data_IF_572693042226
#
_entry.id   IF_572693042226
#
_cell.length_a   1.000
_cell.length_b   1.000
_cell.length_c   1.000
_cell.angle_alpha   90.00
_cell.angle_beta   90.00
_cell.angle_gamma   90.00
#
_symmetry.space_group_name_H-M   'P 1'
#
loop_
_entity.id
_entity.type
_entity.pdbx_description
1 polymer ?
#
# COMPACT_ATOMS: atom_id res chain seq x y z
N UNK A 1 48.85 0.71 3.08
CA UNK A 1 49.46 0.70 4.39
C UNK A 1 49.46 2.17 5.07
N UNK A 2 48.37 2.44 6.39
CA UNK A 2 48.29 3.74 6.77
C UNK A 2 48.68 3.53 8.38
N UNK A 3 49.82 4.99 8.27
CA UNK A 3 50.10 4.46 10.00
C UNK A 3 49.23 5.35 10.34
N UNK A 4 48.93 4.58 11.57
CA UNK A 4 48.24 4.94 13.39
C UNK A 4 48.77 5.78 13.84
N UNK A 5 48.56 7.20 13.98
CA UNK A 5 48.96 8.40 15.03
C UNK A 5 48.39 8.73 15.94
N UNK A 6 48.75 8.15 17.27
CA UNK A 6 47.70 8.43 18.32
C UNK A 6 46.17 8.42 18.89
N UNK A 7 45.57 7.96 19.24
CA UNK A 7 44.20 8.24 19.99
C UNK A 7 44.22 9.20 21.09
N UNK A 8 43.57 10.35 21.28
CA UNK A 8 43.42 10.98 22.71
C UNK A 8 42.16 12.81 22.02
N UNK A 9 41.14 12.34 22.12
CA UNK A 9 39.50 13.18 22.32
C UNK A 9 38.89 13.55 20.85
N UNK A 10 38.69 12.57 20.62
CA UNK A 10 37.20 11.98 20.06
C UNK A 10 37.00 12.97 19.06
N UNK A 11 37.34 13.64 17.98
CA UNK A 11 37.21 14.23 16.56
C UNK A 11 38.24 13.49 15.40
N UNK A 12 37.67 13.10 14.35
CA UNK A 12 38.10 12.74 13.87
C UNK A 12 37.90 14.08 12.64
N UNK A 13 38.88 14.76 11.68
CA UNK A 13 38.69 16.24 10.97
C UNK A 13 39.49 15.45 9.79
N UNK A 14 38.71 15.38 8.86
CA UNK A 14 38.72 15.09 7.42
C UNK A 14 39.72 15.82 7.11
N UNK A 15 40.66 16.71 6.35
CA UNK A 15 40.77 17.09 4.98
C UNK A 15 39.97 17.44 4.34
N UNK A 16 39.58 18.71 3.93
CA UNK A 16 38.82 19.00 2.59
C UNK A 16 39.29 18.02 1.02
N UNK A 17 38.09 16.84 0.98
CA UNK A 17 38.92 16.40 -0.58
C UNK A 17 37.27 17.06 -1.42
N UNK A 18 37.79 18.17 -2.03
CA UNK A 18 36.92 18.12 -2.99
C UNK A 18 36.26 17.66 -4.15
N UNK A 19 35.27 17.18 -4.32
CA UNK A 19 34.62 16.04 -5.33
C UNK A 19 34.27 14.88 -5.51
N UNK A 20 33.58 14.21 -4.15
CA UNK A 20 32.74 13.12 -4.35
C UNK A 20 31.91 12.77 -3.24
N UNK A 21 31.05 12.03 -3.98
CA UNK A 21 29.44 12.01 -3.04
C UNK A 21 29.45 11.38 -2.22
N UNK A 22 28.86 11.96 -0.59
CA UNK A 22 28.81 11.44 0.42
C UNK A 22 27.96 9.87 0.28
N UNK A 23 29.22 8.73 0.50
CA UNK A 23 28.72 7.90 1.13
C UNK A 23 28.36 7.27 2.37
N UNK A 24 27.09 7.39 2.81
CA UNK A 24 27.39 6.85 4.36
C UNK A 24 27.28 5.89 4.73
N UNK A 25 28.43 4.86 5.07
CA UNK A 25 28.62 3.87 5.60
C UNK A 25 28.78 4.04 7.16
N UNK A 26 27.84 3.14 8.14
CA UNK A 26 27.70 2.64 9.19
C UNK A 26 28.66 1.02 9.30
N UNK A 27 29.36 1.66 10.22
CA UNK A 27 30.47 0.31 10.93
C UNK A 27 29.36 -0.27 12.17
N UNK A 28 29.21 -1.21 12.29
CA UNK A 28 29.04 -1.99 13.58
C UNK A 28 29.89 -2.47 14.12
N UNK A 29 29.91 -2.31 15.49
CA UNK A 29 31.70 -3.02 15.76
C UNK A 29 31.15 -4.69 16.01
N UNK A 30 31.93 -5.40 15.73
CA UNK A 30 31.84 -6.68 16.20
C UNK A 30 33.25 -7.17 16.79
N UNK A 31 32.50 -8.26 18.03
CA UNK A 31 33.74 -8.56 18.72
C UNK A 31 35.53 -8.99 18.70
N UNK A 32 36.32 -9.32 19.05
CA UNK A 32 37.68 -9.37 18.90
C UNK A 32 37.59 -11.17 18.48
N UNK A 33 38.60 -10.86 17.47
CA UNK A 33 38.77 -12.60 17.01
C UNK A 33 40.67 -12.33 17.22
N UNK A 34 41.34 -13.42 18.37
CA UNK A 34 42.58 -13.46 18.89
C UNK A 34 44.03 -12.95 17.88
N UNK A 35 43.43 -12.82 16.49
CA UNK A 35 44.66 -13.01 15.18
C UNK A 35 44.36 -11.64 14.10
N UNK A 36 45.19 -10.29 14.71
CA UNK A 36 44.86 -9.36 14.42
C UNK A 36 45.02 -8.81 13.02
N UNK A 37 44.07 -9.56 12.39
CA UNK A 37 43.78 -9.97 10.75
C UNK A 37 42.19 -9.16 10.47
N UNK A 38 41.54 -8.29 10.06
CA UNK A 38 40.61 -7.68 9.74
C UNK A 38 40.47 -7.73 8.46
N UNK A 39 39.65 -9.59 8.32
CA UNK A 39 39.08 -9.26 6.88
C UNK A 39 37.99 -8.42 6.62
N UNK A 40 37.74 -7.56 6.16
CA UNK A 40 35.94 -6.78 5.65
C UNK A 40 35.79 -7.49 4.23
N UNK A 41 35.05 -8.33 4.44
CA UNK A 41 34.12 -8.95 3.67
C UNK A 41 32.76 -8.41 3.19
N UNK A 42 32.98 -7.56 1.95
CA UNK A 42 31.45 -6.78 1.24
C UNK A 42 30.15 -7.95 0.69
N UNK A 43 29.77 -8.29 1.96
CA UNK A 43 28.50 -9.66 2.01
C UNK A 43 27.68 -8.15 1.06
N UNK A 44 27.26 -8.27 -0.39
CA UNK A 44 26.87 -7.68 -1.35
C UNK A 44 25.10 -8.44 -0.47
N UNK A 45 23.86 -7.14 -0.44
CA UNK A 45 22.81 -7.17 0.50
C UNK A 45 22.15 -8.13 -1.12
N UNK A 46 21.32 -8.94 -0.77
CA UNK A 46 20.72 -10.37 -1.54
C UNK A 46 19.63 -9.14 -2.46
N UNK A 47 19.33 -7.83 -2.03
CA UNK A 47 19.00 -6.54 -2.83
C UNK A 47 19.21 -6.20 -4.14
N UNK A 48 20.98 -5.89 -4.51
CA UNK A 48 21.40 -5.98 -5.43
C UNK A 48 21.55 -6.99 -6.50
N UNK A 49 21.57 -8.38 -5.94
CA UNK A 49 21.52 -9.47 -6.61
C UNK A 49 19.68 -9.65 -6.98
N UNK A 50 19.18 -9.50 -6.53
CA UNK A 50 17.67 -9.35 -7.22
C UNK A 50 17.18 -8.42 -7.72
N UNK A 51 17.68 -7.26 -8.05
CA UNK A 51 17.72 -6.05 -8.91
C UNK A 51 19.02 -6.45 -10.18
N UNK A 52 20.07 -6.74 -10.14
CA UNK A 52 20.53 -7.29 -11.25
C UNK A 52 19.81 -8.26 -11.72
N UNK A 53 19.71 -9.43 -11.22
CA UNK A 53 18.84 -10.20 -11.67
C UNK A 53 17.40 -9.41 -12.76
N UNK A 54 17.06 -8.93 -12.19
CA UNK A 54 15.76 -8.26 -12.53
C UNK A 54 16.03 -7.31 -13.89
N UNK A 55 16.56 -6.71 -13.45
CA UNK A 55 17.81 -6.06 -15.11
C UNK A 55 17.84 -6.57 -16.19
N UNK A 56 19.21 -7.58 -15.48
CA UNK A 56 19.76 -8.73 -17.13
C UNK A 56 17.92 -9.18 -17.68
N UNK A 57 17.00 -9.47 -16.87
CA UNK A 57 15.94 -10.09 -17.52
C UNK A 57 15.29 -9.26 -18.44
N UNK A 58 15.04 -8.07 -17.41
CA UNK A 58 14.60 -7.22 -18.16
C UNK A 58 14.75 -6.88 -19.74
N UNK A 59 16.46 -6.53 -19.86
CA UNK A 59 16.88 -6.04 -20.69
C UNK A 59 17.25 -7.27 -22.24
N UNK A 60 17.01 -8.27 -21.55
CA UNK A 60 17.09 -9.43 -22.06
C UNK A 60 15.68 -9.65 -22.86
N UNK A 61 14.72 -9.15 -22.33
CA UNK A 61 13.30 -9.26 -22.99
C UNK A 61 13.09 -8.13 -23.87
N UNK A 62 13.69 -6.83 -23.43
CA UNK A 62 13.88 -5.88 -24.48
C UNK A 62 14.55 -5.66 -25.70
N UNK A 63 15.91 -6.91 -25.66
CA UNK A 63 16.85 -6.89 -25.95
C UNK A 63 16.17 -8.08 -27.61
N UNK A 64 15.26 -9.09 -26.79
CA UNK A 64 14.30 -9.93 -27.80
C UNK A 64 13.18 -9.47 -28.08
N UNK A 65 12.58 -7.93 -27.83
CA UNK A 65 11.51 -7.26 -28.24
C UNK A 65 12.31 -6.89 -29.69
N UNK A 66 13.25 -6.05 -29.50
CA UNK A 66 14.10 -5.18 -30.91
C UNK A 66 14.35 -6.31 -31.81
N UNK A 67 14.72 -7.26 -31.48
CA UNK A 67 15.42 -8.69 -32.46
C UNK A 67 14.38 -8.98 -33.49
N UNK A 68 12.92 -9.03 -32.23
CA UNK A 68 11.37 -8.98 -32.87
C UNK A 68 11.03 -8.02 -34.22
N UNK A 69 11.29 -7.28 -33.33
CA UNK A 69 10.68 -6.07 -34.31
C UNK A 69 11.84 -5.38 -35.48
N UNK A 70 12.86 -5.93 -35.41
CA UNK A 70 13.60 -5.73 -36.91
C UNK A 70 13.22 -6.67 -37.75
N UNK A 71 13.41 -8.24 -37.96
CA UNK A 71 12.65 -9.41 -37.89
C UNK A 71 11.36 -9.22 -38.73
N UNK A 72 10.58 -8.40 -37.84
CA UNK A 72 8.87 -7.98 -39.04
C UNK A 72 9.17 -6.57 -40.00
N UNK A 73 10.39 -6.11 -39.38
CA UNK A 73 10.04 -4.53 -40.23
C UNK A 73 11.07 -4.72 -41.69
N UNK A 74 12.29 -6.15 -41.76
CA UNK A 74 12.98 -6.53 -42.35
C UNK A 74 11.99 -7.25 -43.77
N UNK A 75 11.14 -8.28 -43.17
CA UNK A 75 10.01 -9.15 -43.71
C UNK A 75 9.05 -7.72 -44.56
N UNK A 76 8.93 -7.08 -44.00
CA UNK A 76 7.57 -6.05 -44.87
C UNK A 76 8.58 -4.60 -46.23
N UNK A 77 9.69 -5.10 -46.10
CA UNK A 77 10.60 -3.98 -46.94
C UNK A 77 11.07 -4.89 -48.21
N UNK A 78 10.57 -6.02 -48.61
CA UNK A 78 11.88 -6.99 -50.10
C UNK A 78 10.41 -7.61 -50.62
N UNK A 79 9.05 -6.51 -51.04
CA UNK A 79 8.03 -6.74 -52.06
C UNK A 79 7.45 -5.82 -52.58
N UNK A 80 8.59 -5.25 -53.41
CA UNK A 80 8.36 -3.85 -54.32
C UNK A 80 9.25 -4.22 -55.88
N UNK A 81 9.40 -5.73 -56.14
CA UNK A 81 10.15 -5.73 -57.77
C UNK A 81 9.94 -6.75 -58.70
N UNK A 82 9.29 -6.46 -59.56
CA UNK A 82 9.43 -7.31 -61.12
C UNK A 82 9.13 -8.53 -60.90
N UNK A 83 7.49 -9.22 -62.06
CA UNK A 83 6.82 -9.81 -62.47
C UNK A 83 7.95 -11.43 -63.34
N UNK A 84 6.75 -11.99 -63.43
CA UNK A 84 7.25 -13.53 -64.79
C UNK A 84 8.69 -14.21 -65.03
N UNK A 85 8.57 -15.08 -64.10
CA UNK A 85 8.31 -16.02 -65.15
C UNK A 85 8.32 -17.43 -64.47
N UNK A 86 7.59 -18.75 -65.16
CA UNK A 86 7.32 -19.62 -64.75
C UNK A 86 8.63 -20.59 -64.87
N UNK A 87 8.72 -21.73 -64.19
CA UNK A 87 8.75 -22.89 -64.09
C UNK A 87 9.53 -23.87 -62.98
N UNK A 88 8.65 -25.37 -63.03
CA UNK A 88 9.12 -26.15 -61.86
C UNK A 88 10.28 -26.67 -61.54
N UNK A 89 10.37 -27.32 -60.28
CA UNK A 89 11.09 -28.81 -59.82
C UNK A 89 11.33 -28.68 -58.29
N UNK A 90 10.89 -29.86 -57.85
CA UNK A 90 10.66 -30.75 -56.73
C UNK A 90 11.18 -30.30 -55.11
N UNK A 91 10.37 -30.59 -54.26
CA UNK A 91 10.11 -31.21 -53.16
C UNK A 91 11.40 -31.23 -51.75
N UNK A 92 11.54 -30.49 -50.87
CA UNK A 92 11.93 -30.75 -49.47
C UNK A 92 10.87 -29.74 -48.54
N UNK A 93 10.82 -31.52 -47.80
CA UNK A 93 10.40 -31.25 -46.36
C UNK A 93 10.34 -30.44 -45.40
N UNK A 94 10.15 -29.58 -45.14
CA UNK A 94 9.83 -29.13 -43.51
C UNK A 94 8.63 -29.01 -42.89
N UNK A 95 8.30 -29.48 -41.68
CA UNK A 95 7.28 -29.16 -41.19
C UNK A 95 7.21 -28.13 -40.25
N UNK A 96 6.52 -27.06 -40.56
CA UNK A 96 6.57 -25.91 -39.64
C UNK A 96 5.30 -25.74 -38.98
N UNK A 97 5.75 -25.64 -37.85
CA UNK A 97 4.61 -25.42 -36.37
C UNK A 97 3.72 -24.30 -36.74
N UNK A 98 2.33 -24.02 -36.73
CA UNK A 98 1.59 -23.64 -37.09
C UNK A 98 1.61 -22.49 -35.72
N UNK A 99 1.63 -21.41 -35.76
CA UNK A 99 1.16 -20.30 -34.43
C UNK A 99 -0.19 -20.50 -34.06
N UNK A 100 0.03 -21.43 -32.45
CA UNK A 100 -1.17 -21.14 -32.40
C UNK A 100 -2.17 -19.79 -31.55
N UNK A 101 -2.76 -19.09 -31.95
CA UNK A 101 -3.58 -17.95 -32.04
C UNK A 101 -4.55 -17.96 -31.11
N UNK A 102 -4.64 -18.41 -30.01
CA UNK A 102 -5.63 -17.68 -28.68
C UNK A 102 -5.34 -17.36 -27.52
N UNK A 103 -4.88 -15.95 -27.65
CA UNK A 103 -4.56 -15.36 -26.47
C UNK A 103 -6.57 -15.39 -25.48
N UNK A 104 -6.46 -16.43 -24.55
CA UNK A 104 -7.63 -16.80 -23.86
C UNK A 104 -7.89 -15.39 -23.15
N UNK A 105 -9.39 -14.89 -22.76
CA UNK A 105 -9.67 -13.67 -21.86
C UNK A 105 -9.13 -13.66 -20.90
N UNK A 106 -8.54 -12.49 -20.58
CA UNK A 106 -7.79 -12.63 -19.20
C UNK A 106 -9.08 -12.83 -18.02
N UNK A 107 -8.72 -13.79 -16.96
CA UNK A 107 -9.60 -14.24 -16.30
C UNK A 107 -9.08 -12.99 -14.83
N UNK A 108 -9.82 -12.44 -14.35
CA UNK A 108 -9.29 -11.64 -12.76
C UNK A 108 -8.46 -12.60 -12.23
N UNK A 109 -7.71 -12.04 -11.72
CA UNK A 109 -7.07 -12.96 -10.70
C UNK A 109 -7.37 -13.12 -9.79
N UNK A 110 -7.77 -14.11 -9.09
CA UNK A 110 -8.74 -14.92 -7.96
C UNK A 110 -7.76 -14.05 -6.93
N UNK A 111 -6.48 -13.90 -6.53
CA UNK A 111 -5.86 -13.03 -5.80
C UNK A 111 -4.88 -11.89 -5.99
N UNK A 112 -5.02 -10.50 -5.40
CA UNK A 112 -5.18 -9.30 -5.56
C UNK A 112 -3.39 -8.62 -5.64
N UNK A 113 -3.07 -8.41 -6.36
CA UNK A 113 -1.68 -7.88 -6.52
C UNK A 113 -1.23 -6.50 -5.53
N UNK A 114 -2.50 -5.77 -5.55
CA UNK A 114 -2.27 -4.14 -4.86
C UNK A 114 -3.81 -4.05 -3.89
N UNK A 115 -3.34 -3.45 -3.07
CA UNK A 115 -4.27 -2.70 -1.83
C UNK A 115 -4.46 -1.43 -2.08
N UNK A 116 -5.66 -0.86 -1.71
CA UNK A 116 -5.48 0.42 -1.64
C UNK A 116 -6.78 0.78 -0.19
N UNK A 117 -5.93 1.25 1.10
CA UNK A 117 -7.26 1.41 2.20
C UNK A 117 -7.32 3.15 1.95
N UNK A 118 -8.71 3.26 1.82
CA UNK A 118 -9.13 5.14 2.09
C UNK A 118 -9.53 4.71 3.48
N UNK A 119 -9.26 5.79 3.44
CA UNK A 119 -9.65 6.27 5.54
C UNK A 119 -10.85 7.59 5.44
N UNK A 120 -11.92 7.34 5.75
CA UNK A 120 -12.49 8.77 6.12
C UNK A 120 -12.53 9.48 7.42
N UNK A 121 -12.69 10.52 7.75
CA UNK A 121 -13.28 11.05 9.03
C UNK A 121 -14.81 11.85 8.58
N UNK A 122 -15.88 11.40 9.20
CA UNK A 122 -17.41 11.84 9.47
C UNK A 122 -17.81 11.28 7.96
N UNK A 123 -17.79 10.40 7.76
CA UNK A 123 -18.49 9.25 6.59
C UNK A 123 -19.28 8.30 7.21
N UNK A 124 -20.62 7.98 6.78
CA UNK A 124 -21.24 7.14 6.88
C UNK A 124 -22.32 6.83 6.17
N UNK A 125 -23.13 6.21 6.59
CA UNK A 125 -24.18 5.93 5.54
C UNK A 125 -25.28 7.18 4.45
N UNK A 126 -25.24 8.32 5.76
CA UNK A 126 -26.13 9.52 5.28
C UNK A 126 -25.12 10.58 4.60
N UNK A 127 -23.95 9.96 4.53
CA UNK A 127 -23.14 11.15 3.68
C UNK A 127 -23.38 10.66 2.05
N UNK A 128 -23.49 9.34 2.02
CA UNK A 128 -24.17 8.76 0.51
C UNK A 128 -25.60 9.45 -0.07
N UNK A 129 -26.36 9.74 0.83
CA UNK A 129 -28.24 10.31 0.49
C UNK A 129 -28.12 11.95 -0.22
N UNK A 130 -26.56 12.63 0.07
CA UNK A 130 -26.35 14.02 -0.20
C UNK A 130 -26.33 14.18 -2.07
N UNK A 131 -25.73 12.78 -2.47
CA UNK A 131 -25.29 12.69 -3.74
C UNK A 131 -24.23 13.32 -3.83
N UNK A 132 -23.26 14.01 -2.95
CA UNK A 132 -22.00 14.08 -3.20
C UNK A 132 -21.13 13.11 -3.36
N UNK A 133 -21.14 11.88 -3.32
CA UNK A 133 -19.83 10.76 -3.29
C UNK A 133 -20.27 10.09 -4.11
N UNK A 134 -20.64 9.95 -5.47
CA UNK A 134 -20.25 9.45 -6.58
C UNK A 134 -19.85 8.33 -7.20
N UNK A 135 -17.97 8.23 -6.50
CA UNK A 135 -17.32 7.41 -6.89
C UNK A 135 -17.91 6.19 -5.91
N UNK A 136 -17.86 6.63 -4.46
CA UNK A 136 -17.64 6.04 -3.19
C UNK A 136 -19.27 5.21 -3.33
N UNK A 137 -20.31 5.94 -4.47
CA UNK A 137 -21.42 4.90 -4.61
C UNK A 137 -21.14 3.98 -5.50
N UNK A 138 -20.45 4.25 -6.66
CA UNK A 138 -20.07 3.61 -7.34
C UNK A 138 -19.38 2.07 -5.99
N UNK A 139 -18.08 2.09 -5.53
CA UNK A 139 -17.77 1.27 -4.84
C UNK A 139 -19.00 0.30 -3.89
N UNK A 140 -19.82 1.59 -3.65
CA UNK A 140 -20.17 0.37 -2.52
C UNK A 140 -21.57 -0.40 -3.32
N UNK A 141 -22.17 0.33 -4.49
CA UNK A 141 -23.08 -0.64 -5.41
C UNK A 141 -22.06 -2.13 -6.04
N UNK A 142 -21.16 -1.82 -6.30
CA UNK A 142 -20.78 -3.17 -7.03
C UNK A 142 -19.24 -3.78 -5.91
N UNK A 143 -19.60 -3.50 -4.83
CA UNK A 143 -18.66 -3.79 -3.94
C UNK A 143 -19.13 -4.69 -3.11
N UNK A 144 -18.90 -5.43 -2.00
CA UNK A 144 -18.65 -6.02 -0.37
C UNK A 144 -19.70 -4.81 0.72
N UNK A 145 -20.24 -4.79 0.93
CA UNK A 145 -20.48 -3.63 2.21
C UNK A 145 -21.33 -3.98 2.88
N UNK A 146 -20.54 -3.19 4.28
CA UNK A 146 -21.47 -2.75 5.62
C UNK A 146 -21.61 -1.41 6.16
N UNK A 147 -22.64 -1.21 6.96
CA UNK A 147 -22.36 -0.15 7.52
C UNK A 147 -22.28 0.21 9.03
N UNK A 148 -22.05 -1.22 9.42
CA UNK A 148 -22.53 -1.11 11.13
C UNK A 148 -21.02 -1.61 11.51
N UNK A 149 -19.99 -1.64 11.32
CA UNK A 149 -18.94 -2.12 11.07
C UNK A 149 -18.08 -0.90 13.05
N UNK A 150 -17.95 -2.07 13.63
CA UNK A 150 -17.35 -1.31 14.94
C UNK A 150 -16.33 -0.92 15.15
N UNK A 151 -16.36 0.35 15.70
CA UNK A 151 -15.09 1.38 15.66
C UNK A 151 -14.25 0.78 17.49
N UNK A 152 -14.02 1.71 17.89
CA UNK A 152 -12.74 1.49 19.01
C UNK A 152 -13.72 2.38 19.78
N UNK A 153 -13.31 1.81 21.44
CA UNK A 153 -13.36 2.83 22.80
C UNK A 153 -11.86 3.42 23.58
N UNK A 154 -12.16 4.22 23.70
CA UNK A 154 -12.36 5.61 23.08
C UNK A 154 -12.52 5.57 21.58
N UNK A 155 -13.79 6.58 20.90
CA UNK A 155 -13.84 6.48 19.47
C UNK A 155 -12.79 7.90 18.84
N UNK A 156 -11.47 7.84 19.18
CA UNK A 156 -10.49 9.11 19.26
C UNK A 156 -9.72 8.58 17.80
N UNK A 157 -9.45 9.90 16.89
CA UNK A 157 -8.56 9.46 15.86
C UNK A 157 -7.55 8.31 15.77
N UNK A 158 -6.86 9.11 16.77
CA UNK A 158 -5.39 8.16 16.66
C UNK A 158 -5.76 6.76 17.03
N UNK A 159 -5.99 6.51 18.46
CA UNK A 159 -6.91 5.24 18.70
C UNK A 159 -7.16 4.22 18.31
N UNK A 160 -8.16 4.67 17.56
CA UNK A 160 -9.20 4.01 16.21
C UNK A 160 -8.19 3.86 14.98
N UNK A 161 -7.27 4.55 14.26
CA UNK A 161 -6.46 4.65 13.40
C UNK A 161 -5.04 2.97 14.16
N UNK A 162 -4.70 3.64 15.05
CA UNK A 162 -3.86 2.26 15.80
C UNK A 162 -4.56 1.00 15.52
N UNK A 163 -5.83 0.97 16.18
CA UNK A 163 -6.07 -0.33 15.96
C UNK A 163 -6.76 -0.50 14.64
N UNK A 164 -6.71 0.07 13.76
CA UNK A 164 -7.13 -0.46 12.17
C UNK A 164 -5.83 -1.32 11.93
N UNK A 165 -4.46 -0.48 11.86
CA UNK A 165 -3.31 -0.93 11.73
C UNK A 165 -2.65 -1.69 12.40
N UNK A 166 -3.18 -2.12 13.97
CA UNK A 166 -2.41 -3.22 14.24
C UNK A 166 -3.84 -4.59 14.75
N UNK A 167 -4.87 -4.22 14.39
CA UNK A 167 -5.95 -4.95 14.68
C UNK A 167 -6.23 -5.45 16.13
N UNK A 168 -5.30 -4.75 16.96
CA UNK A 168 -5.62 -4.48 18.54
C UNK A 168 -6.86 -3.65 19.19
N UNK A 169 -7.41 -4.01 20.09
CA UNK A 169 -8.21 -2.98 20.70
C UNK A 169 -7.34 -2.31 21.67
N UNK A 170 -7.86 -1.10 22.44
CA UNK A 170 -6.84 0.04 22.65
C UNK A 170 -6.17 -0.61 23.39
N UNK A 171 -6.92 -1.23 24.66
CA UNK A 171 -6.34 -1.65 26.52
C UNK A 171 -4.57 -2.43 25.80
N UNK A 172 -5.08 -3.23 24.34
CA UNK A 172 -3.77 -3.90 24.02
C UNK A 172 -2.81 -3.21 23.72
N UNK A 173 -3.04 -2.15 22.68
CA UNK A 173 -2.17 -1.78 21.84
C UNK A 173 -1.52 -0.09 22.57
N UNK A 174 -2.42 0.20 23.41
CA UNK A 174 -2.07 0.81 24.36
C UNK A 174 -1.59 2.72 24.20
N UNK A 175 -2.17 3.55 23.07
CA UNK A 175 -2.46 4.39 22.11
C UNK A 175 -4.11 4.73 22.60
N UNK A 176 -4.01 5.83 23.89
CA UNK A 176 -4.96 6.07 24.40
C UNK A 176 -5.27 7.59 24.28
N UNK A 177 -4.27 8.42 23.50
CA UNK A 177 -4.61 9.95 23.34
C UNK A 177 -4.91 10.38 22.00
N UNK A 178 -4.93 11.33 21.42
CA UNK A 178 -5.54 12.43 20.42
C UNK A 178 -4.44 12.89 19.69
N UNK A 179 -3.22 13.40 20.32
CA UNK A 179 -2.29 14.06 19.58
C UNK A 179 -1.56 13.39 19.26
N UNK A 180 -0.56 14.01 18.23
CA UNK A 180 1.31 13.58 17.98
C UNK A 180 1.81 14.31 19.45
N UNK A 181 2.53 13.14 20.15
CA UNK A 181 3.58 13.21 21.27
C UNK A 181 4.64 12.85 20.91
N UNK A 182 5.84 13.57 21.19
CA UNK A 182 7.44 13.32 20.35
C UNK A 182 7.69 12.41 21.42
N UNK A 183 7.35 12.88 22.96
CA UNK A 183 7.91 11.46 24.40
C UNK A 183 7.58 10.04 24.16
N UNK A 184 6.49 9.80 23.79
CA UNK A 184 5.98 8.74 23.55
C UNK A 184 6.54 7.73 22.67
N UNK A 185 7.30 8.60 21.82
CA UNK A 185 7.64 7.54 20.36
C UNK A 185 6.88 6.89 19.86
N UNK A 186 7.54 6.00 18.57
CA UNK A 186 5.96 5.37 17.97
C UNK A 186 5.70 4.06 19.03
N UNK A 187 4.21 3.55 18.90
CA UNK A 187 3.52 2.20 19.12
C UNK A 187 4.73 0.80 19.38
N UNK A 188 4.87 0.15 20.30
CA UNK A 188 5.67 -1.23 20.31
C UNK A 188 4.59 -1.85 19.73
N UNK A 189 3.63 -2.51 19.53
CA UNK A 189 2.87 -3.39 19.03
C UNK A 189 3.01 -3.25 17.24
N UNK A 190 3.59 -4.41 16.88
CA UNK A 190 3.25 -4.56 15.51
C UNK A 190 2.13 -4.01 14.51
N UNK A 191 2.44 -3.08 13.60
CA UNK A 191 0.92 -2.95 12.50
C UNK A 191 1.12 -3.87 11.44
N UNK A 192 0.44 -3.59 10.62
CA UNK A 192 0.04 -4.24 8.69
C UNK A 192 1.47 -4.55 8.15
N UNK A 193 2.10 -3.22 8.54
CA UNK A 193 3.25 -2.71 7.83
C UNK A 193 4.06 -3.51 8.19
N UNK A 194 4.69 -3.95 9.41
CA UNK A 194 5.93 -4.56 10.22
C UNK A 194 5.30 -6.21 9.82
N UNK A 195 4.03 -6.45 9.60
CA UNK A 195 4.21 -7.96 8.65
C UNK A 195 4.17 -8.30 7.40
N UNK A 196 4.03 -7.10 6.31
CA UNK A 196 4.17 -6.66 5.02
C UNK A 196 5.64 -6.57 5.06
N UNK A 197 6.60 -6.41 6.15
CA UNK A 197 8.03 -6.01 5.76
C UNK A 197 8.10 -7.53 5.78
N UNK A 198 7.95 -8.01 7.06
CA UNK A 198 8.45 -9.94 7.39
C UNK A 198 7.65 -10.98 6.41
N UNK A 199 6.56 -10.41 5.56
CA UNK A 199 6.34 -11.31 4.54
C UNK A 199 7.29 -11.28 3.19
N UNK A 200 8.17 -10.79 3.23
CA UNK A 200 9.24 -10.62 2.03
C UNK A 200 9.16 -9.21 1.49
N UNK A 201 9.27 -8.37 1.95
CA UNK A 201 9.83 -7.02 1.82
C UNK A 201 8.48 -6.24 1.34
N UNK A 202 6.83 -6.47 0.81
CA UNK A 202 6.27 -6.18 0.41
C UNK A 202 6.24 -4.29 0.79
N UNK A 203 6.56 -3.67 -0.34
CA UNK A 203 6.70 -2.18 -0.38
C UNK A 203 5.04 -1.75 -0.03
N UNK A 204 4.97 -0.54 0.63
CA UNK A 204 4.16 0.18 1.40
C UNK A 204 3.76 1.34 1.06
N UNK A 205 2.72 1.97 1.22
CA UNK A 205 2.68 3.73 1.34
C UNK A 205 1.40 4.19 2.16
N UNK A 206 2.14 5.21 2.76
CA UNK A 206 1.26 6.24 3.74
C UNK A 206 1.43 7.50 3.78
N UNK A 207 -0.07 7.74 3.22
CA UNK A 207 -0.51 9.24 2.83
C UNK A 207 -1.60 9.50 4.14
N UNK A 208 -1.17 10.52 5.06
CA UNK A 208 -1.77 10.43 6.27
C UNK A 208 -2.13 12.86 6.02
N UNK A 209 -3.42 12.86 6.00
CA UNK A 209 -3.98 14.25 5.90
C UNK A 209 -4.03 15.15 7.29
N UNK A 210 -3.16 14.14 8.68
CA UNK A 210 -3.28 14.71 9.83
C UNK A 210 -1.92 14.38 10.47
N UNK A 211 -1.06 15.32 11.39
CA UNK A 211 -0.11 14.79 11.80
C UNK A 211 0.04 14.42 13.30
N UNK A 212 -1.25 14.24 14.08
CA UNK A 212 -0.93 13.72 15.20
C UNK A 212 -1.08 11.81 14.76
N UNK A 213 -1.36 11.33 12.92
CA UNK A 213 -1.02 10.00 12.56
C UNK A 213 -0.11 9.64 12.27
N UNK A 214 0.90 10.80 12.82
CA UNK A 214 2.83 10.43 12.27
C UNK A 214 3.45 9.77 13.90
N UNK A 215 2.36 9.81 14.80
CA UNK A 215 2.90 8.61 15.83
C UNK A 215 2.76 7.31 15.00
N UNK A 216 2.04 6.89 13.95
CA UNK A 216 1.66 5.56 13.78
C UNK A 216 2.55 5.50 12.51
N UNK A 217 3.30 6.61 12.01
CA UNK A 217 4.14 6.23 10.84
C UNK A 217 5.48 5.81 10.86
N UNK A 218 6.08 4.79 11.76
CA UNK A 218 7.06 4.36 12.30
C UNK A 218 8.16 4.07 11.00
N UNK A 219 9.27 4.55 10.68
CA UNK A 219 10.00 4.44 9.79
C UNK A 219 10.63 3.27 9.59
N UNK A 220 10.12 2.30 8.45
CA UNK A 220 10.16 1.05 8.48
C UNK A 220 10.94 0.90 6.85
N UNK A 221 12.08 -0.16 6.87
CA UNK A 221 12.75 -0.20 5.32
C UNK A 221 11.74 -0.02 4.32
N UNK A 222 11.00 -0.84 3.99
CA UNK A 222 9.40 -0.82 3.20
C UNK A 222 8.66 -0.15 3.43
N UNK A 223 8.28 0.91 3.81
CA UNK A 223 7.21 1.80 4.26
C UNK A 223 7.87 3.47 4.41
N UNK A 224 7.25 3.77 2.70
CA UNK A 224 7.37 5.37 2.96
C UNK A 224 6.27 6.00 3.55
N UNK A 225 6.43 6.91 3.68
CA UNK A 225 5.15 7.86 4.54
C UNK A 225 5.31 9.42 4.01
N UNK A 226 4.26 9.84 3.88
CA UNK A 226 4.48 11.35 3.21
C UNK A 226 3.04 12.11 4.69
N UNK A 227 3.19 13.03 5.50
CA UNK A 227 2.51 13.62 6.13
C UNK A 227 1.79 15.04 5.22
N UNK A 228 0.90 15.34 5.22
CA UNK A 228 0.11 16.19 4.72
C UNK A 228 -1.37 16.95 5.92
N UNK A 229 -1.55 18.25 6.63
CA UNK A 229 -2.54 18.19 7.55
C UNK A 229 -1.97 19.68 8.28
N UNK A 230 -3.11 20.02 9.12
CA UNK A 230 -3.20 21.73 9.68
C UNK A 230 -2.77 22.50 10.04
N UNK A 231 -1.07 21.64 9.71
CA UNK A 231 -0.14 21.89 10.07
C UNK A 231 0.79 23.15 8.75
N UNK A 232 0.27 22.57 7.62
CA UNK A 232 0.82 23.09 6.30
C UNK A 232 -0.72 23.80 6.01
N UNK A 233 -0.70 24.77 5.45
CA UNK A 233 -1.96 25.93 5.08
C UNK A 233 -2.17 25.31 3.53
N UNK A 234 -1.43 24.70 2.76
CA UNK A 234 -1.55 24.18 1.55
C UNK A 234 -1.94 22.77 1.33
N UNK A 235 -2.24 22.22 2.74
CA UNK A 235 -2.91 20.77 2.72
C UNK A 235 -4.12 20.84 2.00
N UNK A 236 -4.38 19.72 0.74
CA UNK A 236 -5.38 19.29 0.86
C UNK A 236 -5.63 17.54 0.10
N UNK A 237 -7.43 17.28 -0.14
CA UNK A 237 -7.13 16.02 -0.80
C UNK A 237 -6.22 15.78 -2.25
N UNK A 238 -6.36 17.32 -2.66
CA UNK A 238 -5.69 17.19 -4.33
C UNK A 238 -4.31 17.23 -4.31
N UNK A 239 -3.73 17.90 -3.15
CA UNK A 239 -2.04 17.27 -2.59
C UNK A 239 -1.67 16.48 -2.13
N UNK A 240 -2.91 15.67 -1.06
CA UNK A 240 -2.29 14.13 -1.28
C UNK A 240 -2.10 13.49 -2.44
N UNK A 241 -3.04 13.58 -3.24
CA UNK A 241 -3.54 13.18 -4.73
C UNK A 241 -2.01 13.06 -5.66
N UNK A 242 -1.92 14.16 -5.49
CA UNK A 242 -0.24 14.61 -6.31
C UNK A 242 0.88 13.63 -5.54
N UNK A 243 1.09 13.90 -4.11
CA UNK A 243 2.05 13.43 -3.32
C UNK A 243 1.98 11.57 -3.84
N UNK A 244 1.13 11.15 -4.27
CA UNK A 244 0.85 9.81 -4.48
C UNK A 244 1.35 9.57 -6.26
N UNK A 245 0.85 10.54 -6.88
CA UNK A 245 1.24 10.27 -8.26
C UNK A 245 2.90 11.08 -8.32
N UNK A 246 3.27 11.38 -7.50
CA UNK A 246 4.82 11.82 -7.30
C UNK A 246 5.72 10.48 -6.83
N UNK A 247 5.47 9.89 -5.59
CA UNK A 247 5.57 8.15 -5.32
C UNK A 247 5.36 7.75 -6.48
N UNK A 248 4.25 7.84 -7.13
CA UNK A 248 4.39 6.35 -8.43
C UNK A 248 5.20 7.10 -9.48
N UNK A 249 5.09 7.78 -9.89
CA UNK A 249 6.40 8.38 -10.58
C UNK A 249 8.21 8.04 -10.43
N UNK A 250 7.95 8.55 -9.05
CA UNK A 250 9.49 7.56 -8.81
C UNK A 250 9.80 6.20 -8.58
N UNK A 251 8.64 5.64 -8.25
CA UNK A 251 8.71 4.14 -7.97
C UNK A 251 8.45 3.37 -10.02
N UNK A 252 8.16 4.02 -10.46
CA UNK A 252 8.54 3.41 -12.23
C UNK A 252 9.43 3.81 -13.31
N UNK A 253 10.13 5.23 -12.35
CA UNK A 253 11.41 5.26 -13.22
C UNK A 253 12.33 4.73 -13.39
N UNK A 254 12.57 3.24 -12.43
CA UNK A 254 13.89 2.56 -12.43
C UNK A 254 15.25 2.25 -11.98
N UNK A 255 15.18 3.49 -11.20
CA UNK A 255 16.37 3.74 -10.53
C UNK A 255 15.85 4.13 -9.12
N UNK A 256 14.60 4.66 -8.61
CA UNK A 256 14.38 4.94 -7.09
C UNK A 256 15.44 6.29 -7.15
N UNK A 257 14.70 7.75 -6.47
CA UNK A 257 15.09 8.78 -5.96
C UNK A 257 15.07 8.40 -4.33
N UNK A 258 16.35 8.66 -3.59
CA UNK A 258 16.88 8.99 -2.44
C UNK A 258 16.12 7.74 -1.41
N UNK A 259 15.70 8.24 -0.45
CA UNK A 259 14.65 6.72 0.05
C UNK A 259 14.62 5.93 -0.85
N UNK A 260 14.78 4.55 -1.08
CA UNK A 260 14.61 3.92 -1.86
C UNK A 260 13.53 3.21 -1.93
N UNK A 261 12.24 4.11 -3.11
CA UNK A 261 10.90 3.86 -3.50
C UNK A 261 11.53 3.06 -4.93
N UNK A 262 11.15 1.76 -5.07
CA UNK A 262 11.66 0.95 -5.86
C UNK A 262 10.59 0.13 -6.45
N UNK A 263 10.03 -0.03 -6.18
CA UNK A 263 8.18 -0.51 -6.83
C UNK A 263 6.88 0.52 -6.34
N UNK A 264 5.76 0.13 -6.73
CA UNK A 264 4.44 0.42 -6.35
C UNK A 264 4.35 0.20 -5.43
N UNK A 265 3.44 0.71 -4.34
CA UNK A 265 3.44 -0.02 -3.40
C UNK A 265 2.32 -0.91 -3.11
N UNK A 266 2.50 -2.36 -2.72
CA UNK A 266 1.31 -3.08 -2.42
C UNK A 266 0.52 -2.77 -1.48
N UNK A 267 0.99 -2.48 -0.53
CA UNK A 267 -0.47 -1.29 0.34
C UNK A 267 -0.62 0.02 0.02
N UNK A 268 -1.41 0.52 0.08
CA UNK A 268 -1.26 2.16 -0.11
C UNK A 268 -2.25 2.72 0.97
N UNK A 269 -2.33 3.41 1.89
CA UNK A 269 -3.18 3.99 3.03
C UNK A 269 -3.57 5.56 2.50
N UNK A 270 -4.40 5.61 2.79
CA UNK A 270 -4.59 7.04 2.28
C UNK A 270 -5.82 7.85 3.52
N UNK A 271 -5.39 8.78 4.34
CA UNK A 271 -6.46 8.85 5.72
C UNK A 271 -6.66 10.41 4.84
N UNK A 272 -7.92 10.79 4.65
CA UNK A 272 -9.19 11.77 4.24
C UNK A 272 -9.97 12.44 5.25
N UNK A 273 -9.57 13.23 6.17
CA UNK A 273 -10.46 13.54 7.29
C UNK A 273 -11.24 15.19 7.22
N UNK A 274 -11.56 15.60 5.82
CA UNK A 274 -11.87 17.12 5.56
C UNK A 274 -13.47 17.23 5.44
N UNK A 275 -14.05 15.49 5.36
CA UNK A 275 -15.70 15.60 5.87
C UNK A 275 -15.55 15.94 7.27
N UNK A 276 -15.10 14.90 8.44
CA UNK A 276 -14.92 14.92 9.64
C UNK A 276 -14.33 16.60 10.47
N UNK A 277 -13.80 17.49 9.57
CA UNK A 277 -13.35 19.13 10.14
C UNK A 277 -14.34 19.62 9.41
N UNK A 278 -15.11 19.36 8.73
CA UNK A 278 -16.08 20.41 7.85
C UNK A 278 -17.42 20.30 8.47
N UNK A 279 -18.12 19.19 9.10
CA UNK A 279 -18.58 18.85 9.92
C UNK A 279 -18.64 18.86 11.18
N UNK A 280 -17.99 18.44 12.21
CA UNK A 280 -17.44 19.38 13.23
C UNK A 280 -17.38 20.81 13.25
N UNK A 281 -16.45 22.22 12.12
CA UNK A 281 -17.07 23.20 12.21
C UNK A 281 -18.25 23.84 11.70
N UNK A 282 -18.50 23.24 11.07
CA UNK A 282 -20.25 24.26 10.03
C UNK A 282 -20.98 23.45 10.30
N UNK A 283 -21.11 21.88 11.15
CA UNK A 283 -22.31 20.65 11.22
C UNK A 283 -22.63 19.96 9.90
N UNK A 284 -23.35 18.80 10.65
CA UNK A 284 -23.28 17.66 9.21
C UNK A 284 -24.49 17.85 8.01
N UNK A 285 -25.20 18.89 8.52
CA UNK A 285 -26.10 19.37 7.18
C UNK A 285 -25.60 20.54 6.73
N UNK A 286 -24.54 21.26 6.42
CA UNK A 286 -23.47 22.73 5.75
C UNK A 286 -23.15 22.25 4.14
N UNK A 287 -23.51 23.02 3.97
CA UNK A 287 -22.76 23.25 2.17
C UNK A 287 -21.55 22.91 2.66
N UNK A 288 -20.58 23.32 3.39
CA UNK A 288 -19.33 23.28 3.80
C UNK A 288 -18.79 21.58 3.73
N UNK A 289 -19.88 20.92 4.73
CA UNK A 289 -19.56 19.38 4.98
C UNK A 289 -19.80 18.95 3.30
N UNK A 290 -21.26 19.06 2.31
CA UNK A 290 -21.44 18.79 1.28
C UNK A 290 -20.03 19.09 0.48
N UNK A 291 -19.28 19.87 0.29
CA UNK A 291 -18.83 20.47 -0.28
C UNK A 291 -17.24 19.67 -0.09
N UNK A 292 -17.05 19.20 1.14
CA UNK A 292 -15.95 18.35 1.40
C UNK A 292 -16.07 17.10 0.86
N UNK A 293 -16.90 16.66 1.21
CA UNK A 293 -17.65 15.41 0.23
C UNK A 293 -17.15 15.05 -0.67
N UNK A 294 -17.34 16.31 -1.35
CA UNK A 294 -17.05 16.79 -2.92
C UNK A 294 -15.63 15.91 -3.19
N UNK A 295 -15.34 16.76 -2.46
CA UNK A 295 -13.20 16.90 -3.03
C UNK A 295 -13.00 15.82 -2.26
N UNK A 296 -13.34 15.40 -1.23
CA UNK A 296 -12.67 13.90 -1.18
C UNK A 296 -13.06 12.83 -2.03
N UNK A 297 -14.34 12.27 -2.27
CA UNK A 297 -14.71 11.69 -3.65
C UNK A 297 -13.85 11.48 -4.47
N UNK A 298 -13.80 13.17 -4.89
CA UNK A 298 -13.07 13.21 -6.27
C UNK A 298 -11.40 12.93 -6.17
N UNK A 299 -10.99 12.90 -5.03
CA UNK A 299 -9.58 12.60 -4.50
C UNK A 299 -9.28 11.11 -4.69
N UNK A 300 -10.57 10.31 -4.07
CA UNK A 300 -10.63 9.10 -4.04
C UNK A 300 -10.86 8.37 -5.63
N UNK A 301 -11.50 9.30 -6.67
CA UNK A 301 -11.32 9.22 -8.21
C UNK A 301 -10.13 9.45 -8.74
N UNK A 302 -9.45 10.19 -8.56
CA UNK A 302 -8.16 10.34 -8.78
C UNK A 302 -6.95 9.48 -8.67
N UNK A 303 -6.95 9.03 -7.66
CA UNK A 303 -6.25 7.92 -6.64
C UNK A 303 -6.97 6.52 -7.85
N UNK A 304 -7.79 6.38 -8.09
CA UNK A 304 -8.23 5.10 -8.76
C UNK A 304 -8.10 5.15 -10.16
N UNK A 305 -7.84 6.37 -10.97
CA UNK A 305 -7.30 6.71 -12.17
C UNK A 305 -6.12 6.68 -12.33
N UNK A 306 -4.83 6.72 -11.46
CA UNK A 306 -3.61 6.79 -11.49
C UNK A 306 -2.87 5.31 -11.64
N UNK A 307 -3.68 4.27 -10.78
CA UNK A 307 -4.07 2.63 -10.88
C UNK A 307 -4.59 2.08 -12.15
N UNK A 308 -5.56 2.98 -12.85
CA UNK A 308 -6.24 2.68 -13.85
C UNK A 308 -5.06 2.97 -15.43
N UNK A 309 -4.44 4.01 -15.22
CA UNK A 309 -3.82 4.93 -16.22
C UNK A 309 -2.39 3.69 -16.12
N UNK A 310 -1.70 3.25 -15.41
CA UNK A 310 -0.85 1.95 -15.00
C UNK A 310 -1.40 0.74 -15.16
N UNK A 311 -2.63 0.48 -15.72
CA UNK A 311 -2.67 -1.02 -15.54
C UNK A 311 -3.03 -1.85 -15.16
N UNK A 312 -2.93 -1.05 -13.27
CA UNK A 312 -2.99 -2.51 -12.54
C UNK A 312 -4.19 -2.53 -11.58
N UNK A 313 -5.43 -1.31 -11.44
CA UNK A 313 -6.81 -1.82 -11.15
C UNK A 313 -7.09 -2.38 -11.33
N UNK A 314 -7.39 -3.42 -12.40
CA UNK A 314 -7.76 -4.98 -12.39
C UNK A 314 -7.56 -6.15 -11.59
N UNK A 315 -5.94 -5.49 -10.95
CA UNK A 315 -5.07 -6.23 -9.61
C UNK A 315 -5.59 -6.18 -8.74
N UNK A 316 -6.32 -4.92 -8.01
CA UNK A 316 -6.35 -3.83 -7.25
C UNK A 316 -7.53 -4.33 -6.35
N UNK A 317 -7.59 -4.56 -5.20
CA UNK A 317 -8.76 -4.46 -4.16
C UNK A 317 -8.94 -3.03 -3.16
N UNK A 318 -9.77 -2.11 -3.31
CA UNK A 318 -9.68 -1.17 -2.67
C UNK A 318 -10.99 -1.39 -1.04
N UNK A 319 -10.49 -1.27 -0.26
CA UNK A 319 -11.13 -1.41 0.81
C UNK A 319 -11.24 0.18 1.31
N UNK A 320 -12.52 0.09 1.99
CA UNK A 320 -12.54 1.94 2.31
C UNK A 320 -13.57 1.46 4.12
N UNK A 321 -13.06 2.35 4.38
CA UNK A 321 -13.56 2.78 6.08
C UNK A 321 -13.51 4.07 6.47
N UNK A 322 -14.23 4.24 7.93
CA UNK A 322 -13.80 5.80 8.33
C UNK A 322 -13.40 5.60 10.12
N UNK A 323 -13.10 6.30 10.74
CA UNK A 323 -12.87 6.50 12.01
C UNK A 323 -13.60 6.97 12.81
N UNK A 324 -14.71 7.92 12.27
CA UNK A 324 -16.08 8.09 12.71
C UNK A 324 -16.66 8.18 11.10
N UNK A 325 -18.43 8.31 11.98
CA UNK A 325 -19.40 8.57 11.33
C UNK A 325 -19.52 9.93 11.12
N UNK A 326 -20.93 10.14 10.51
CA UNK A 326 -21.14 12.27 10.80
C UNK A 326 -22.32 11.52 12.24
N UNK A 327 -21.83 12.47 12.64
CA UNK A 327 -22.55 12.72 14.20
C UNK A 327 -22.71 11.63 15.24
N UNK A 328 -21.12 10.87 15.20
CA UNK A 328 -20.96 9.97 16.28
C UNK A 328 -20.15 10.98 16.92
N UNK A 329 -20.84 10.05 18.82
CA UNK A 329 -20.41 11.07 20.17
C UNK A 329 -18.44 11.78 19.98
N UNK A 330 -17.72 10.57 19.05
CA UNK A 330 -16.41 10.66 18.79
C UNK A 330 -16.18 12.04 17.98
N UNK A 331 -17.21 12.60 17.38
CA UNK A 331 -17.10 13.87 16.74
C UNK A 331 -18.04 15.01 17.67
N UNK A 332 -17.49 15.34 18.95
CA UNK A 332 -17.49 16.46 19.36
C UNK A 332 -16.16 16.15 20.39
N UNK A 333 -15.40 17.50 20.85
CA UNK A 333 -14.51 17.87 22.01
C UNK A 333 -14.60 17.17 22.57
N UNK A 334 -15.68 16.62 23.22
CA UNK A 334 -15.60 16.01 25.11
C UNK A 334 -15.54 14.35 24.68
N UNK A 335 -14.79 13.44 25.20
CA UNK A 335 -15.33 12.05 25.83
C UNK A 335 -15.77 11.55 26.15
N UNK A 336 -17.13 11.37 25.28
CA UNK A 336 -18.48 10.53 25.63
C UNK A 336 -17.80 9.24 26.63
N UNK A 337 -18.28 9.16 28.08
CA UNK A 337 -17.68 8.04 28.45
C UNK A 337 -18.82 6.87 28.15
N UNK A 338 -18.18 6.11 27.56
CA UNK A 338 -18.69 4.45 27.37
C UNK A 338 -19.65 4.49 28.26
N UNK A 339 -21.03 3.33 28.04
CA UNK A 339 -21.64 2.86 28.94
C UNK A 339 -20.87 1.28 29.19
N UNK A 340 -20.77 0.99 30.79
CA UNK A 340 -20.46 -0.50 30.64
C UNK A 340 -20.56 -1.69 29.91
N UNK A 341 -20.94 -1.45 28.80
CA UNK A 341 -21.63 -2.84 27.95
C UNK A 341 -21.66 -2.89 26.44
N UNK A 342 -20.42 -1.76 25.81
CA UNK A 342 -20.02 -1.90 24.63
C UNK A 342 -21.56 -0.84 23.71
N UNK A 343 -22.73 -0.47 24.63
CA UNK A 343 -23.33 1.06 24.54
C UNK A 343 -22.96 1.78 23.84
N UNK A 344 -22.31 2.09 22.75
CA UNK A 344 -21.77 3.83 22.62
C UNK A 344 -20.55 3.78 21.58
N UNK A 345 -20.07 2.09 21.47
CA UNK A 345 -18.78 2.09 20.09
C UNK A 345 -19.77 2.72 18.70
N UNK A 346 -18.98 3.77 18.05
CA UNK A 346 -19.52 4.65 17.13
C UNK A 346 -19.49 3.38 15.85
N UNK A 347 -20.43 2.88 15.08
CA UNK A 347 -20.85 2.32 13.75
C UNK A 347 -20.02 2.88 12.54
N UNK A 348 -18.98 2.70 11.57
CA UNK A 348 -18.97 2.99 10.88
C UNK A 348 -18.71 2.24 9.40
N UNK A 349 -18.78 2.99 8.34
CA UNK A 349 -18.67 2.09 6.71
C UNK A 349 -17.40 0.84 6.23
N UNK A 350 -17.77 -0.41 6.07
CA UNK A 350 -16.48 -0.87 5.57
C UNK A 350 -16.74 -1.30 3.92
N UNK A 351 -16.18 -1.27 3.13
CA UNK A 351 -16.62 -1.45 1.96
C UNK A 351 -15.60 -1.93 1.36
N UNK A 352 -15.44 -3.39 0.94
CA UNK A 352 -14.69 -3.36 -0.21
C UNK A 352 -14.94 -3.74 -1.53
N UNK A 353 -14.35 -3.71 -2.65
CA UNK A 353 -14.24 -3.59 -3.89
C UNK A 353 -13.10 -4.03 -4.75
N UNK A 354 -13.26 -4.44 -5.76
CA UNK A 354 -12.25 -4.80 -6.84
C UNK A 354 -11.71 -6.40 -7.19
N UNK A 355 -10.66 -6.34 -7.00
CA UNK A 355 -10.26 -7.86 -7.63
C UNK A 355 -10.15 -9.17 -5.94
N UNK A 356 -10.61 -9.74 -6.44
CA UNK A 356 -10.55 -11.00 -5.38
C UNK A 356 -12.09 -10.82 -4.48
N UNK A 357 -13.05 -10.01 -4.79
CA UNK A 357 -13.73 -9.32 -4.09
C UNK A 357 -15.31 -9.63 -4.54
N UNK A 358 -16.66 -9.90 -3.86
CA UNK A 358 -18.05 -10.31 -4.25
C UNK A 358 -18.44 -9.42 -4.45
N UNK A 359 -19.06 -9.15 -5.85
CA UNK A 359 -19.77 -7.69 -6.08
C UNK A 359 -21.34 -7.94 -5.79
N UNK A 360 -21.82 -6.12 -5.36
CA UNK A 360 -23.03 -6.03 -5.65
C UNK A 360 -23.62 -7.28 -3.70
N UNK A 361 -22.50 -7.22 -2.94
CA UNK A 361 -22.65 -8.39 -1.76
C UNK A 361 -22.80 -7.40 -0.26
N UNK A 362 -23.87 -8.11 0.60
CA UNK A 362 -24.47 -7.10 1.85
C UNK A 362 -23.30 -8.31 2.56
N UNK A 363 -22.32 -7.42 3.65
CA UNK A 363 -21.78 -8.10 4.68
C UNK A 363 -22.42 -9.07 5.52
N UNK A 364 -22.83 -9.82 5.95
CA UNK A 364 -23.51 -10.66 7.00
C UNK A 364 -23.16 -10.27 8.44
N UNK A 365 -21.90 -10.89 8.27
CA UNK A 365 -21.28 -11.40 10.05
C UNK A 365 -20.96 -9.91 10.32
N UNK A 366 -20.26 -9.62 11.92
CA UNK A 366 -19.88 -8.79 12.29
C UNK A 366 -18.77 -8.03 12.17
N UNK A 367 -18.24 -7.25 11.45
CA UNK A 367 -17.40 -6.56 11.27
C UNK A 367 -16.93 -5.25 12.29
N UNK A 368 -15.66 -5.72 12.65
CA UNK A 368 -14.69 -4.76 13.79
C UNK A 368 -13.79 -4.08 12.64
N UNK A 369 -13.38 -2.66 13.21
CA UNK A 369 -12.62 -1.93 12.26
C UNK A 369 -11.22 -2.87 12.43
N UNK A 370 -11.01 -3.25 13.57
CA UNK A 370 -9.55 -4.20 13.51
C UNK A 370 -9.29 -5.25 12.35
N UNK A 371 -10.53 -5.70 12.40
CA UNK A 371 -10.10 -6.77 10.81
C UNK A 371 -9.64 -6.66 9.68
N UNK A 372 -9.41 -4.95 9.35
CA UNK A 372 -9.17 -4.47 8.25
C UNK A 372 -7.77 -5.05 7.74
N UNK A 373 -6.52 -4.78 8.79
CA UNK A 373 -5.73 -5.08 8.81
C UNK A 373 -5.05 -6.81 8.62
N UNK A 374 -6.30 -7.22 9.26
CA UNK A 374 -5.95 -9.09 8.68
C UNK A 374 -6.71 -9.59 7.52
N UNK A 375 -7.76 -8.43 7.11
CA UNK A 375 -8.47 -8.54 5.55
C UNK A 375 -7.40 -8.40 4.53
N UNK A 376 -6.52 -6.76 4.93
CA UNK A 376 -5.67 -6.44 3.88
C UNK A 376 -4.44 -7.99 3.66
N UNK A 377 -4.31 -8.95 4.36
CA UNK A 377 -2.73 -9.37 4.51
C UNK A 377 -3.42 -10.76 4.33
N UNK A 378 -4.98 -10.99 4.09
CA UNK A 378 -5.45 -11.88 3.38
C UNK A 378 -5.89 -11.67 2.10
N UNK A 379 -6.01 -10.07 1.50
CA UNK A 379 -6.03 -10.30 0.21
C UNK A 379 -4.76 -9.94 -0.25
N UNK A 380 -3.83 -9.87 0.16
CA UNK A 380 -2.06 -9.79 -0.33
C UNK A 380 -2.02 -11.55 -0.35
N UNK A 381 -2.82 -12.38 -0.35
CA UNK A 381 -2.35 -13.78 0.24
C UNK A 381 -1.31 -13.87 1.35
N UNK A 382 -1.22 -13.12 2.63
CA UNK A 382 -0.77 -13.30 3.70
C UNK A 382 -1.36 -13.85 4.86
N UNK A 383 -0.93 -14.42 5.81
CA UNK A 383 -1.92 -15.13 7.19
C UNK A 383 -1.40 -14.32 8.39
N UNK A 384 -2.49 -14.17 8.75
CA UNK A 384 -2.72 -12.98 10.03
C UNK A 384 -1.67 -13.95 11.10
N UNK A 385 -1.20 -13.21 11.96
CA UNK A 385 -0.39 -13.57 13.05
C UNK A 385 -0.85 -13.40 14.75
N UNK A 386 -0.75 -14.33 15.63
CA UNK A 386 -0.97 -14.35 16.84
C UNK A 386 -1.03 -13.32 17.32
N UNK A 387 -0.58 -12.31 17.04
CA UNK A 387 -0.54 -11.15 18.07
C UNK A 387 -1.95 -10.21 18.36
N UNK A 388 -2.85 -10.62 16.71
CA UNK A 388 -4.07 -9.93 16.25
C UNK A 388 -4.96 -10.22 17.26
N UNK A 389 -6.15 -9.77 17.68
CA UNK A 389 -7.48 -10.69 17.56
C UNK A 389 -8.20 -10.17 16.37
N UNK A 390 -8.06 -9.42 15.35
CA UNK A 390 -8.37 -9.34 14.52
C UNK A 390 -8.47 -10.55 13.36
N UNK A 391 -9.91 -11.04 12.81
CA UNK A 391 -10.05 -12.18 11.78
C UNK A 391 -10.21 -11.23 10.55
N UNK A 392 -9.55 -11.98 9.21
CA UNK A 392 -10.08 -11.67 8.24
C UNK A 392 -11.43 -11.40 7.87
N UNK A 393 -12.31 -10.52 6.71
CA UNK A 393 -13.65 -10.46 7.13
C UNK A 393 -13.78 -11.69 5.43
N UNK A 394 -13.65 -12.66 5.74
CA UNK A 394 -13.54 -13.48 4.87
C UNK A 394 -15.08 -13.76 3.43
N UNK A 395 -16.07 -13.43 4.11
CA UNK A 395 -17.32 -13.62 3.59
C UNK A 395 -17.39 -12.55 2.25
N UNK A 396 -16.71 -11.74 2.19
CA UNK A 396 -16.41 -11.19 0.57
C UNK A 396 -15.57 -11.15 -0.17
N UNK A 397 -14.35 -12.57 -0.28
CA UNK A 397 -13.60 -13.29 -1.27
C UNK A 397 -14.53 -14.21 -1.75
N UNK A 398 -14.56 -13.83 -3.31
CA UNK A 398 -14.42 -14.91 -4.64
C UNK A 398 -14.16 -16.57 -4.33
N UNK A 399 -12.83 -16.65 -3.53
CA UNK A 399 -12.06 -17.68 -3.54
C UNK A 399 -12.09 -18.00 -1.95
N UNK A 400 -12.21 -19.39 -1.77
CA UNK A 400 -12.07 -19.18 -0.34
C UNK A 400 -10.51 -19.23 0.32
N UNK A 401 -10.14 -19.11 1.21
CA UNK A 401 -8.63 -19.37 1.74
C UNK A 401 -8.37 -20.43 1.10
N UNK A 402 -6.95 -20.58 0.35
CA UNK A 402 -6.32 -21.83 -0.04
C UNK A 402 -6.33 -22.85 1.09
N UNK A 403 -6.41 -23.89 1.14
CA UNK A 403 -6.05 -24.87 2.05
C UNK A 403 -4.66 -24.65 2.63
N UNK A 404 -4.05 -24.67 3.32
CA UNK A 404 -2.47 -24.84 3.82
C UNK A 404 -2.12 -25.69 3.35
N UNK A 405 -1.20 -25.82 2.41
CA UNK A 405 -0.04 -26.46 1.85
C UNK A 405 0.97 -26.54 2.46
N UNK A 406 0.95 -27.15 3.60
CA UNK A 406 2.00 -27.76 4.70
C UNK A 406 2.11 -27.36 5.85
N UNK A 407 0.62 -27.71 6.42
CA UNK A 407 1.21 -28.51 7.97
C UNK A 407 1.82 -29.71 7.88
N UNK A 408 3.73 -29.36 7.59
CA UNK A 408 3.97 -30.49 7.56
C UNK A 408 3.99 -31.39 8.85
N UNK A 409 3.18 -32.76 8.41
CA UNK A 409 3.42 -33.79 10.12
C UNK A 409 4.56 -33.46 10.83
N UNK A 410 3.78 -33.54 11.79
CA UNK A 410 4.62 -33.53 13.22
C UNK A 410 4.60 -35.19 13.65
N UNK A 411 5.33 -36.16 13.06
CA UNK A 411 5.30 -37.01 13.30
C UNK A 411 6.26 -37.59 14.19
N UNK A 412 5.95 -38.37 14.90
CA UNK A 412 5.87 -38.41 16.51
C UNK A 412 6.85 -38.15 17.04
#
# INVERSE_FOLDING_TARGET
>A
MLEVISYRHGVLLLPEMQGAAQWNVRFWAVDRPENGVLRCSIMRSTRERRFKARQNMMASVREGFKRFSMIVAGLAFATLAVGNASQAVAKAKSNSAQPNKSASPTAQREQAEYVILIVFEGVGQEALRTGAMPVLSGLVKEGSVTWSATAVTPPLRLPTMASLLTGMPVEKHGVTWDSFDFIRGYPRPPTVFDYLDLSGGRDSAIFFMDESLYQLAKPEPYTDYQMCGPLKPECSPATVVQYIRDYFRKATSGHGYGHAILSLPHFLVVHLPEPGRAGLANGWGSRAYRDALRTVDRAVGSILDLYRELGILKQTTVIVTALSGAASPASSNGAAKPGADGAGVPHVPWIAWGAGIKAGHAIKQPVSILDTGATVLRTLGLDTYTEWESHAVEEIFNAPRPADMGAGSKGP
#
